data_IF_337608875324
#
_entry.id   IF_337608875324
#
_cell.length_a   1.000
_cell.length_b   1.000
_cell.length_c   1.000
_cell.angle_alpha   90.00
_cell.angle_beta   90.00
_cell.angle_gamma   90.00
#
_symmetry.space_group_name_H-M   'P 1'
#
loop_
_entity.id
_entity.type
_entity.pdbx_description
1 polymer ?
#
# COMPACT_ATOMS: atom_id res chain seq x y z
N UNK A 1 75.41 6.73 47.45
CA UNK A 1 76.72 7.01 46.88
C UNK A 1 75.84 7.60 45.29
N UNK A 2 75.95 9.11 45.34
CA UNK A 2 76.42 10.41 44.01
C UNK A 2 75.59 9.95 43.03
N UNK A 3 75.27 10.92 42.80
CA UNK A 3 75.36 11.95 42.51
C UNK A 3 74.88 12.61 40.77
N UNK A 4 74.40 13.42 40.80
CA UNK A 4 74.51 14.97 40.26
C UNK A 4 74.21 15.00 38.69
N UNK A 5 73.36 15.84 38.82
CA UNK A 5 73.19 16.96 37.69
C UNK A 5 73.86 17.15 36.06
N UNK A 6 73.18 17.53 35.44
CA UNK A 6 73.13 18.93 35.34
C UNK A 6 71.98 19.27 33.86
N UNK A 7 71.37 20.11 34.04
CA UNK A 7 71.13 22.00 33.20
C UNK A 7 71.08 21.71 32.35
N UNK A 8 70.11 22.35 31.84
CA UNK A 8 69.67 24.04 30.81
C UNK A 8 70.11 23.25 29.36
N UNK A 9 69.50 23.70 28.56
CA UNK A 9 68.85 24.87 27.55
C UNK A 9 67.60 25.09 27.14
N UNK A 10 66.82 25.66 27.05
CA UNK A 10 66.23 26.44 26.46
C UNK A 10 66.56 26.80 24.86
N UNK A 11 65.80 26.56 24.22
CA UNK A 11 65.31 27.61 22.75
C UNK A 11 64.16 27.26 22.25
N UNK A 12 63.34 28.39 22.53
CA UNK A 12 61.96 28.74 21.90
C UNK A 12 62.33 28.62 20.37
N UNK A 13 61.38 27.72 20.00
CA UNK A 13 60.77 27.97 18.27
C UNK A 13 59.65 27.84 18.45
N UNK A 14 59.17 29.54 18.23
CA UNK A 14 57.51 29.34 17.93
C UNK A 14 57.16 29.26 16.49
N UNK A 15 56.58 27.88 16.72
CA UNK A 15 55.59 27.63 15.16
C UNK A 15 54.38 28.42 15.61
N UNK A 16 54.03 29.08 14.89
CA UNK A 16 52.83 29.50 14.43
C UNK A 16 52.11 28.65 13.53
N UNK A 17 51.66 27.83 13.94
CA UNK A 17 50.68 26.76 13.15
C UNK A 17 49.32 27.58 13.27
N UNK A 18 49.19 28.46 11.88
CA UNK A 18 47.52 28.77 11.70
C UNK A 18 46.66 27.33 11.35
N UNK A 19 46.30 26.66 12.21
CA UNK A 19 45.19 25.94 12.21
C UNK A 19 44.09 26.71 11.50
N UNK A 20 43.90 26.78 10.50
CA UNK A 20 42.90 27.03 9.55
C UNK A 20 41.30 26.01 9.67
N UNK A 21 41.05 26.63 10.42
CA UNK A 21 39.84 25.78 11.07
C UNK A 21 38.52 25.96 9.65
N UNK A 22 38.86 24.98 8.91
CA UNK A 22 37.83 25.07 8.17
C UNK A 22 36.61 24.48 8.23
N UNK A 23 35.57 25.17 8.82
CA UNK A 23 34.11 25.20 8.84
C UNK A 23 34.04 24.24 8.16
N UNK A 24 33.58 22.67 8.45
CA UNK A 24 32.98 22.30 7.23
C UNK A 24 31.91 22.68 7.99
N UNK A 25 30.93 23.31 6.67
CA UNK A 25 29.39 23.42 6.98
C UNK A 25 28.83 21.87 7.41
N UNK A 26 28.63 21.75 8.16
CA UNK A 26 27.60 20.43 8.67
C UNK A 26 26.43 20.60 7.95
N UNK A 27 26.53 19.77 6.83
CA UNK A 27 25.05 19.46 5.50
C UNK A 27 24.09 19.24 6.71
N UNK A 28 23.50 19.64 7.18
CA UNK A 28 21.92 19.34 7.67
C UNK A 28 21.65 18.42 6.95
N UNK A 29 21.59 17.26 7.15
CA UNK A 29 20.83 16.81 6.76
C UNK A 29 19.56 16.46 7.00
N UNK A 30 18.39 17.44 6.44
CA UNK A 30 17.28 17.85 7.07
C UNK A 30 16.56 15.96 6.93
N UNK A 31 16.20 16.11 8.27
CA UNK A 31 15.32 14.34 8.14
C UNK A 31 14.41 14.64 7.07
N UNK A 32 14.77 13.46 6.48
CA UNK A 32 14.02 13.63 5.18
C UNK A 32 12.53 13.35 5.38
N UNK A 33 11.32 14.38 5.70
CA UNK A 33 9.99 14.83 5.61
C UNK A 33 9.39 13.12 5.42
N UNK A 34 9.21 12.65 6.67
CA UNK A 34 8.08 11.28 6.39
C UNK A 34 7.31 11.37 5.44
N UNK A 35 6.85 11.44 3.88
CA UNK A 35 6.21 11.80 3.49
C UNK A 35 4.75 11.23 3.92
N UNK A 36 3.59 12.33 4.33
CA UNK A 36 2.65 12.12 4.57
C UNK A 36 1.83 10.70 4.65
N UNK A 37 1.76 10.01 5.78
CA UNK A 37 1.17 8.82 5.61
C UNK A 37 -0.26 9.08 5.09
N UNK A 38 -0.71 8.20 3.56
CA UNK A 38 -1.63 8.39 2.87
C UNK A 38 -2.55 8.28 3.98
N UNK A 39 -3.60 9.25 3.67
CA UNK A 39 -5.02 8.94 4.78
C UNK A 39 -5.01 7.41 4.75
N UNK A 40 -5.26 6.77 6.59
CA UNK A 40 -5.37 5.62 6.75
C UNK A 40 -7.30 5.60 6.41
N UNK A 41 -8.01 4.68 6.01
CA UNK A 41 -9.01 4.25 6.52
C UNK A 41 -9.20 3.31 7.54
N UNK A 42 -10.45 3.95 8.20
CA UNK A 42 -10.51 2.55 9.73
C UNK A 42 -12.03 1.93 9.36
N UNK A 43 -11.60 0.68 9.40
CA UNK A 43 -13.08 -0.67 9.11
C UNK A 43 -13.45 -1.04 10.36
N UNK A 44 -14.26 -1.61 10.76
CA UNK A 44 -14.49 -2.37 12.05
C UNK A 44 -14.54 -3.95 11.18
N UNK A 45 -13.77 -4.78 11.99
CA UNK A 45 -13.57 -6.25 11.79
C UNK A 45 -14.89 -6.76 12.55
N UNK A 46 -14.78 -8.27 12.03
CA UNK A 46 -16.26 -9.17 12.67
C UNK A 46 -15.81 -9.82 14.09
N UNK A 47 -14.49 -9.56 14.37
CA UNK A 47 -14.42 -9.40 16.29
C UNK A 47 -14.40 -7.83 16.93
N UNK A 48 -14.79 -7.26 16.42
CA UNK A 48 -15.01 -6.24 17.11
C UNK A 48 -13.79 -4.69 16.99
N UNK A 49 -12.65 -5.82 16.59
CA UNK A 49 -11.96 -4.54 16.47
C UNK A 49 -11.72 -3.60 15.42
N UNK A 50 -11.06 -2.39 15.48
CA UNK A 50 -10.78 -1.60 14.13
C UNK A 50 -9.59 -2.08 13.45
N UNK A 51 -9.63 -2.23 11.96
CA UNK A 51 -8.38 -2.58 11.04
C UNK A 51 -7.90 -0.99 10.88
N UNK A 52 -7.27 -0.58 10.48
CA UNK A 52 -6.18 0.41 9.73
C UNK A 52 -6.03 -0.49 8.26
N UNK A 53 -6.32 0.42 7.19
CA UNK A 53 -5.71 0.36 5.83
C UNK A 53 -5.69 1.34 5.05
N UNK A 54 -4.19 1.14 4.36
CA UNK A 54 -4.09 2.06 3.27
C UNK A 54 -4.35 2.31 2.12
N UNK A 55 -5.66 2.67 1.58
CA UNK A 55 -6.44 2.84 0.30
C UNK A 55 -5.56 2.92 -0.71
N UNK A 56 -4.36 3.47 -1.12
CA UNK A 56 -3.61 3.02 -1.85
C UNK A 56 -3.21 1.59 -2.08
N UNK A 57 -3.64 0.60 -0.99
CA UNK A 57 -2.93 -0.93 -1.12
C UNK A 57 -4.76 -1.72 -1.54
N UNK A 58 -5.51 -1.27 -1.64
CA UNK A 58 -6.94 -1.47 -1.48
C UNK A 58 -7.04 -1.72 -2.92
N UNK A 59 -7.62 -2.99 -3.85
CA UNK A 59 -7.61 -2.93 -5.15
C UNK A 59 -9.07 -3.95 -5.44
N UNK A 60 -9.50 -4.63 -4.30
CA UNK A 60 -11.36 -5.11 -4.56
C UNK A 60 -11.56 -4.84 -3.27
N UNK A 61 -13.26 -4.87 -3.68
CA UNK A 61 -14.04 -4.65 -2.22
C UNK A 61 -15.66 -5.65 -2.69
N UNK A 62 -15.67 -6.53 -1.94
CA UNK A 62 -17.05 -7.41 -2.56
C UNK A 62 -18.04 -7.73 -0.96
N UNK A 63 -18.64 -8.64 -1.38
CA UNK A 63 -19.66 -9.15 -0.17
C UNK A 63 -18.68 -11.00 -0.25
N UNK A 64 -18.93 -11.50 0.84
CA UNK A 64 -18.63 -12.80 0.95
C UNK A 64 -19.41 -13.51 0.30
N UNK A 65 -18.91 -14.59 -0.77
CA UNK A 65 -18.98 -15.38 -1.67
C UNK A 65 -19.18 -16.86 -1.63
N UNK A 66 -18.32 -17.05 -0.92
CA UNK A 66 -17.58 -18.74 -0.80
C UNK A 66 -18.35 -19.20 0.87
N UNK A 67 -18.18 -20.53 0.74
CA UNK A 67 -18.72 -20.83 2.03
C UNK A 67 -17.67 -20.90 3.22
N UNK A 68 -16.38 -20.56 2.79
CA UNK A 68 -15.00 -20.81 3.67
C UNK A 68 -15.30 -19.41 4.20
N UNK A 69 -15.73 -18.25 3.59
CA UNK A 69 -16.29 -16.91 4.26
C UNK A 69 -17.09 -16.60 5.19
N UNK A 70 -16.44 -15.81 6.24
CA UNK A 70 -18.19 -15.38 7.12
C UNK A 70 -18.80 -15.01 6.75
N UNK A 71 -19.92 -15.38 6.56
CA UNK A 71 -21.43 -15.09 6.04
C UNK A 71 -21.70 -13.54 6.41
N UNK A 72 -22.13 -12.79 5.03
CA UNK A 72 -22.75 -11.37 5.49
C UNK A 72 -21.93 -10.44 5.58
N UNK A 73 -20.41 -11.14 6.12
CA UNK A 73 -19.19 -9.82 5.50
C UNK A 73 -18.90 -9.12 4.32
N UNK A 74 -18.07 -8.42 4.78
CA UNK A 74 -17.71 -7.57 3.53
C UNK A 74 -16.23 -7.80 3.48
N UNK A 75 -15.19 -8.44 2.41
CA UNK A 75 -14.36 -8.52 2.38
C UNK A 75 -13.80 -7.29 1.47
N UNK A 76 -12.06 -6.45 1.52
CA UNK A 76 -11.41 -5.99 1.45
C UNK A 76 -10.23 -6.49 1.49
N UNK A 77 -9.81 -6.79 -0.02
CA UNK A 77 -8.76 -7.19 -0.54
C UNK A 77 -8.05 -6.29 -0.85
N UNK A 78 -6.44 -6.05 0.26
CA UNK A 78 -5.43 -4.79 -0.14
C UNK A 78 -3.98 -5.60 0.27
N UNK A 79 -2.99 -5.06 -0.56
CA UNK A 79 -1.39 -5.24 -0.17
C UNK A 79 -1.43 -6.94 0.08
N UNK A 80 -2.09 -7.93 -0.87
CA UNK A 80 -2.05 -9.60 -0.83
C UNK A 80 -2.58 -9.81 0.64
N UNK A 81 -3.36 -8.98 1.26
CA UNK A 81 -3.92 -9.51 2.51
C UNK A 81 -5.40 -9.18 2.23
N UNK A 82 -6.30 -10.02 3.36
CA UNK A 82 -7.84 -9.40 3.34
C UNK A 82 -8.10 -9.24 4.56
N UNK A 83 -9.12 -8.13 4.82
CA UNK A 83 -9.81 -8.14 6.03
C UNK A 83 -11.23 -8.46 5.77
N UNK A 84 -12.21 -8.92 6.71
CA UNK A 84 -13.50 -9.22 6.90
C UNK A 84 -14.20 -8.02 7.35
N UNK A 85 -15.30 -7.32 6.85
CA UNK A 85 -15.55 -5.80 8.41
C UNK A 85 -17.13 -6.34 8.00
N UNK A 86 -17.82 -5.91 9.13
CA UNK A 86 -18.88 -5.76 9.63
C UNK A 86 -20.17 -4.80 9.09
N UNK A 87 -18.97 -3.82 8.26
CA UNK A 87 -20.23 -2.21 7.95
C UNK A 87 -20.47 -3.00 6.04
N UNK A 88 -21.84 -2.37 5.95
CA UNK A 88 -22.19 -3.10 4.84
C UNK A 88 -21.65 -2.38 3.53
N UNK A 89 -21.85 -3.01 2.32
CA UNK A 89 -20.75 -2.63 1.27
C UNK A 89 -20.53 -1.51 1.10
N UNK A 90 -22.11 -0.73 0.73
CA UNK A 90 -22.57 0.50 0.53
C UNK A 90 -21.34 1.57 1.25
N UNK A 91 -21.47 1.62 2.68
CA UNK A 91 -21.01 2.29 3.76
C UNK A 91 -19.22 1.99 3.14
N UNK A 92 -19.03 0.91 2.92
CA UNK A 92 -17.38 0.46 2.69
C UNK A 92 -16.98 1.21 1.17
N UNK A 93 -17.95 0.83 0.20
CA UNK A 93 -17.61 1.51 -0.78
C UNK A 93 -17.65 3.26 -1.32
N UNK A 94 -18.64 4.18 -0.30
CA UNK A 94 -18.38 5.31 -0.30
C UNK A 94 -17.01 5.76 0.74
N UNK A 95 -16.85 5.32 1.26
CA UNK A 95 -15.55 5.50 2.20
C UNK A 95 -14.20 5.55 1.07
N UNK A 96 -14.58 4.32 0.53
CA UNK A 96 -13.10 4.08 -0.38
C UNK A 96 -13.18 5.23 -1.81
N UNK A 97 -14.22 4.89 -2.07
CA UNK A 97 -14.70 6.42 -2.93
C UNK A 97 -14.21 7.29 -3.41
N UNK A 98 -14.74 8.07 -2.09
CA UNK A 98 -14.45 8.91 -1.86
C UNK A 98 -12.97 9.47 -1.80
N UNK A 99 -11.61 8.13 -1.97
CA UNK A 99 -10.17 8.89 -2.28
C UNK A 99 -10.17 7.95 -3.42
N UNK A 100 -10.32 6.84 -3.72
CA UNK A 100 -9.77 6.36 -5.28
C UNK A 100 -10.84 6.02 -6.10
N UNK A 101 -11.08 6.06 -7.31
CA UNK A 101 -11.89 5.59 -8.14
C UNK A 101 -12.72 4.48 -8.08
N UNK A 102 -13.42 4.16 -8.03
CA UNK A 102 -13.99 2.72 -7.84
C UNK A 102 -14.84 2.47 -9.23
N UNK A 103 -14.74 1.18 -9.53
CA UNK A 103 -15.65 0.30 -10.66
C UNK A 103 -16.37 -0.95 -10.55
N UNK A 104 -17.40 -0.40 -10.83
CA UNK A 104 -18.30 -1.45 -10.24
C UNK A 104 -18.42 -3.02 -11.65
N UNK A 105 -18.44 -3.75 -10.95
CA UNK A 105 -18.76 -5.35 -12.31
C UNK A 105 -19.66 -6.28 -11.30
N UNK A 106 -20.11 -7.40 -12.22
CA UNK A 106 -20.28 -8.61 -11.55
C UNK A 106 -19.86 -9.52 -11.38
N UNK A 107 -19.49 -10.08 -10.52
CA UNK A 107 -19.17 -12.03 -10.00
C UNK A 107 -19.75 -12.53 -11.05
N UNK A 108 -19.59 -13.82 -10.75
CA UNK A 108 -19.99 -15.05 -11.84
C UNK A 108 -21.26 -15.49 -11.29
N UNK A 109 -21.62 -15.19 -9.65
CA UNK A 109 -22.92 -15.40 -8.94
C UNK A 109 -23.73 -14.50 -8.63
N UNK A 110 -23.42 -13.28 -9.47
CA UNK A 110 -24.47 -12.40 -9.94
C UNK A 110 -24.19 -11.02 -8.69
N UNK A 111 -23.44 -11.56 -7.63
CA UNK A 111 -23.27 -10.18 -6.86
C UNK A 111 -22.25 -9.01 -7.30
N UNK A 112 -22.45 -8.06 -6.84
CA UNK A 112 -21.46 -6.86 -7.28
C UNK A 112 -20.03 -6.70 -7.03
N UNK A 113 -19.32 -6.59 -7.27
CA UNK A 113 -17.74 -6.76 -7.24
C UNK A 113 -17.20 -5.10 -7.47
N UNK A 114 -16.35 -4.63 -6.45
CA UNK A 114 -15.89 -3.08 -6.69
C UNK A 114 -14.24 -3.01 -6.65
N UNK A 115 -13.72 -2.49 -7.97
CA UNK A 115 -12.24 -2.51 -8.33
C UNK A 115 -11.65 -1.14 -8.27
N UNK A 116 -10.42 -1.11 -8.01
CA UNK A 116 -9.78 0.30 -7.76
C UNK A 116 -9.25 0.21 -9.51
N UNK A 117 -9.92 0.98 -10.00
CA UNK A 117 -9.51 1.00 -11.49
C UNK A 117 -8.26 1.62 -11.59
N UNK A 118 -7.09 1.93 -11.10
CA UNK A 118 -5.70 2.23 -11.13
C UNK A 118 -4.76 1.13 -10.74
N UNK A 119 -5.94 -0.02 -9.73
CA UNK A 119 -4.98 -1.29 -9.95
C UNK A 119 -5.26 -2.25 -10.55
N UNK A 120 -5.79 -2.24 -11.55
CA UNK A 120 -6.27 -3.33 -13.29
C UNK A 120 -5.45 -2.88 -13.70
N UNK A 121 -4.03 -4.28 -13.83
CA UNK A 121 -3.03 -4.32 -14.81
C UNK A 121 -3.10 -5.42 -16.42
N UNK A 122 -4.07 -5.75 -16.22
CA UNK A 122 -4.64 -6.22 -17.33
C UNK A 122 -6.45 -7.15 -17.13
N UNK A 123 -6.47 -7.40 -18.72
CA UNK A 123 -8.16 -7.81 -18.48
C UNK A 123 -7.70 -9.06 -19.49
N UNK A 124 -8.33 -10.09 -19.43
CA UNK A 124 -8.14 -11.03 -20.16
C UNK A 124 -9.81 -12.03 -20.10
N UNK A 125 -10.00 -12.39 -21.29
CA UNK A 125 -11.12 -13.37 -21.90
C UNK A 125 -10.89 -14.95 -20.75
N UNK A 126 -11.92 -15.05 -19.65
CA UNK A 126 -12.73 -16.51 -19.29
C UNK A 126 -12.16 -17.02 -20.37
N UNK A 127 -11.58 -18.60 -19.19
CA UNK A 127 -11.26 -19.72 -20.12
C UNK A 127 -12.21 -21.09 -20.24
N UNK A 128 -12.97 -21.34 -21.10
CA UNK A 128 -13.76 -22.31 -21.28
C UNK A 128 -13.42 -23.45 -20.30
N UNK A 129 -14.04 -24.15 -19.42
CA UNK A 129 -14.20 -25.28 -18.68
C UNK A 129 -12.79 -25.54 -17.64
N UNK A 130 -12.12 -24.10 -17.78
CA UNK A 130 -11.45 -23.21 -16.59
C UNK A 130 -12.13 -22.39 -15.74
N UNK A 131 -12.80 -21.52 -16.24
CA UNK A 131 -13.73 -20.16 -15.46
C UNK A 131 -14.75 -20.80 -15.34
N UNK A 132 -15.85 -20.21 -14.42
CA UNK A 132 -16.70 -20.18 -14.05
C UNK A 132 -18.00 -20.41 -15.34
N UNK A 133 -18.71 -20.85 -15.23
CA UNK A 133 -19.79 -20.45 -16.77
C UNK A 133 -20.25 -19.57 -17.07
N UNK A 134 -20.18 -18.32 -15.73
CA UNK A 134 -20.87 -17.00 -16.40
C UNK A 134 -19.93 -16.15 -16.45
N UNK A 135 -18.66 -16.35 -16.27
CA UNK A 135 -17.50 -15.67 -16.17
C UNK A 135 -17.30 -14.97 -18.05
N UNK A 136 -17.10 -14.40 -18.11
CA UNK A 136 -16.39 -13.92 -19.56
C UNK A 136 -15.44 -13.16 -19.59
N UNK A 137 -14.74 -12.16 -18.36
CA UNK A 137 -13.91 -12.18 -18.26
C UNK A 137 -12.83 -12.63 -16.75
N UNK A 138 -11.82 -12.69 -16.87
CA UNK A 138 -10.93 -11.81 -15.58
C UNK A 138 -10.12 -10.81 -15.82
N UNK A 139 -10.50 -9.91 -14.13
CA UNK A 139 -9.60 -8.84 -13.94
C UNK A 139 -8.02 -9.30 -13.42
N UNK A 140 -6.81 -8.36 -14.06
CA UNK A 140 -5.70 -8.91 -13.22
C UNK A 140 -5.31 -7.60 -12.50
N UNK A 141 -4.67 -7.44 -11.55
CA UNK A 141 -4.40 -6.92 -10.80
C UNK A 141 -2.63 -7.47 -10.24
N UNK A 142 -1.90 -7.11 -9.63
CA UNK A 142 -0.71 -7.54 -8.68
C UNK A 142 -0.70 -8.42 -8.00
N UNK A 143 -1.99 -8.04 -6.90
CA UNK A 143 -2.40 -8.52 -5.84
C UNK A 143 -3.09 -9.94 -6.03
N UNK A 144 -4.00 -9.95 -7.22
CA UNK A 144 -4.80 -10.80 -7.81
C UNK A 144 -5.55 -11.11 -8.76
N UNK A 145 -6.63 -12.01 -9.08
CA UNK A 145 -7.35 -11.82 -10.11
C UNK A 145 -8.88 -12.06 -9.88
N UNK A 146 -10.06 -11.77 -10.75
CA UNK A 146 -11.32 -11.60 -10.21
C UNK A 146 -11.96 -12.29 -11.79
N UNK A 147 -12.63 -13.03 -11.20
CA UNK A 147 -14.13 -13.80 -12.76
C UNK A 147 -14.92 -12.94 -12.44
N UNK A 148 -15.50 -12.13 -13.50
CA UNK A 148 -16.67 -10.76 -14.04
C UNK A 148 -17.39 -11.49 -15.18
N UNK A 149 -18.39 -11.07 -15.56
CA UNK A 149 -19.19 -11.19 -15.72
C UNK A 149 -19.07 -10.17 -17.49
N UNK A 150 -18.73 -9.52 -17.31
CA UNK A 150 -18.80 -8.48 -18.37
C UNK A 150 -17.49 -8.75 -19.13
N UNK A 151 -17.82 -8.34 -20.20
CA UNK A 151 -16.93 -8.59 -21.61
C UNK A 151 -15.16 -7.89 -21.48
N UNK A 152 -14.21 -8.18 -21.97
CA UNK A 152 -12.67 -7.71 -21.95
C UNK A 152 -12.88 -6.07 -22.05
N UNK A 153 -13.80 -6.55 -23.29
CA UNK A 153 -13.56 -4.73 -23.96
C UNK A 153 -15.14 -4.19 -23.27
N UNK A 154 -15.85 -4.28 -22.52
CA UNK A 154 -16.54 -3.27 -21.85
C UNK A 154 -15.82 -2.97 -20.26
N UNK A 155 -14.68 -4.15 -19.93
CA UNK A 155 -13.93 -3.73 -18.95
C UNK A 155 -13.09 -2.65 -19.02
N UNK A 156 -12.55 -2.50 -19.88
CA UNK A 156 -11.61 -1.63 -20.61
C UNK A 156 -12.11 -0.38 -21.07
N UNK A 157 -12.69 -0.61 -21.29
CA UNK A 157 -13.40 1.02 -21.60
C UNK A 157 -14.10 1.77 -20.14
N UNK A 158 -14.56 1.22 -19.46
CA UNK A 158 -14.75 1.16 -17.93
C UNK A 158 -13.32 1.29 -17.10
N UNK A 159 -12.55 0.76 -17.08
CA UNK A 159 -10.82 1.18 -17.05
C UNK A 159 -10.58 2.73 -16.92
N UNK A 160 -10.56 3.08 -18.19
CA UNK A 160 -9.55 4.30 -18.62
C UNK A 160 -10.54 5.60 -18.74
N UNK A 161 -11.52 5.19 -18.59
CA UNK A 161 -12.37 6.55 -18.27
C UNK A 161 -12.65 6.67 -16.64
#
# INVERSE_FOLDING_TARGET
MDAMKSSLSVLALLCLCLVSWTTAAGEERHPAAIAPQGAQLTFQTLDGNTQQVNPDEIWRIRATSTSDEPPGAIVIDYAFERVYVKESLASVVEKVGGIRPLKKFTLPGGAPVYIVAAKVTGVTRAIPHQSHPNAHAIIVSREGQTQVQETPEAISEAVVK
#
